data_IF_721102615144
#
_entry.id   IF_721102615144
#
_cell.length_a   1.000
_cell.length_b   1.000
_cell.length_c   1.000
_cell.angle_alpha   90.00
_cell.angle_beta   90.00
_cell.angle_gamma   90.00
#
_symmetry.space_group_name_H-M   'P 1'
#
loop_
_entity.id
_entity.type
_entity.pdbx_description
1 polymer ?
#
# COMPACT_ATOMS: atom_id res chain seq x y z
N UNK A 1 -39.39 7.34 -10.79
CA UNK A 1 -38.41 7.01 -10.30
C UNK A 1 -36.94 8.07 -10.63
N UNK A 2 -36.66 8.78 -11.99
CA UNK A 2 -35.70 9.31 -11.94
C UNK A 2 -36.08 10.77 -11.20
N UNK A 3 -36.99 11.15 -11.45
CA UNK A 3 -37.11 12.46 -9.80
C UNK A 3 -36.91 12.16 -8.63
N UNK A 4 -37.17 10.64 -7.70
CA UNK A 4 -36.68 10.43 -6.72
C UNK A 4 -36.02 10.21 -6.82
N UNK A 5 -35.06 9.74 -7.48
CA UNK A 5 -33.36 9.14 -7.22
C UNK A 5 -32.47 10.46 -7.22
N UNK A 6 -33.04 11.53 -7.71
CA UNK A 6 -32.24 12.90 -7.99
C UNK A 6 -32.87 13.75 -6.68
N UNK A 7 -34.25 13.61 -6.08
CA UNK A 7 -34.23 13.81 -4.70
C UNK A 7 -33.49 13.40 -3.58
N UNK A 8 -33.34 12.06 -3.89
CA UNK A 8 -32.95 11.14 -2.65
C UNK A 8 -31.05 11.65 -2.60
N UNK A 9 -30.57 11.88 -4.05
CA UNK A 9 -29.30 12.42 -3.99
C UNK A 9 -28.85 14.08 -3.49
N UNK A 10 -29.96 15.17 -3.86
CA UNK A 10 -29.60 16.47 -2.74
C UNK A 10 -29.74 15.59 -1.44
N UNK A 11 -31.05 14.70 -1.28
CA UNK A 11 -30.74 14.59 0.28
C UNK A 11 -29.29 14.25 0.83
N UNK A 12 -28.84 13.22 0.57
CA UNK A 12 -27.60 12.59 1.07
C UNK A 12 -26.55 13.28 0.43
N UNK A 13 -26.85 14.44 -0.08
CA UNK A 13 -25.39 15.27 -0.23
C UNK A 13 -25.44 16.40 0.75
N UNK A 14 -26.19 16.83 1.19
CA UNK A 14 -27.02 17.66 2.62
C UNK A 14 -26.45 17.27 3.47
N UNK A 15 -26.85 15.80 3.54
CA UNK A 15 -26.05 14.55 4.95
C UNK A 15 -24.73 14.50 4.90
N UNK A 16 -24.12 14.99 3.31
CA UNK A 16 -22.67 14.17 3.86
C UNK A 16 -21.79 15.88 3.65
N UNK A 17 -22.44 16.87 3.75
CA UNK A 17 -22.16 18.77 3.80
C UNK A 17 -22.09 18.74 5.72
N UNK A 18 -23.37 18.10 5.99
CA UNK A 18 -23.32 18.27 7.58
C UNK A 18 -22.33 17.68 8.09
N UNK A 19 -22.33 16.17 7.63
CA UNK A 19 -20.94 15.32 8.11
C UNK A 19 -19.23 16.03 8.14
N UNK A 20 -18.88 16.26 7.10
CA UNK A 20 -17.91 17.50 6.95
C UNK A 20 -17.73 18.24 7.75
N UNK A 21 -18.64 18.88 8.13
CA UNK A 21 -18.53 20.31 9.29
C UNK A 21 -18.34 19.48 10.45
N UNK A 22 -19.54 18.35 10.98
CA UNK A 22 -18.77 17.73 12.31
C UNK A 22 -17.45 17.53 12.07
N UNK A 23 -16.93 16.80 11.33
CA UNK A 23 -15.82 16.19 11.56
C UNK A 23 -14.55 17.40 11.48
N UNK A 24 -15.02 18.72 10.61
CA UNK A 24 -14.09 19.75 11.06
C UNK A 24 -13.45 19.54 9.77
N UNK A 25 -14.22 18.96 8.78
CA UNK A 25 -12.98 18.88 7.37
C UNK A 25 -13.76 19.84 6.21
N UNK A 26 -12.67 20.91 5.96
CA UNK A 26 -12.43 21.99 4.67
C UNK A 26 -13.05 20.91 3.29
N UNK A 27 -13.65 21.41 2.61
CA UNK A 27 -14.09 20.14 1.20
C UNK A 27 -15.18 20.84 0.90
N UNK A 28 -15.61 19.85 0.07
CA UNK A 28 -16.58 19.88 -1.19
C UNK A 28 -17.23 18.15 -0.68
N UNK A 29 -19.16 18.54 -0.62
CA UNK A 29 -19.41 16.96 -0.86
C UNK A 29 -19.57 16.83 -2.40
N UNK A 30 -19.89 15.86 -3.17
CA UNK A 30 -20.88 15.54 -4.28
C UNK A 30 -21.50 13.81 -3.91
N UNK A 31 -22.57 13.88 -4.84
CA UNK A 31 -23.33 12.76 -5.18
C UNK A 31 -23.78 12.62 -6.22
N UNK A 32 -22.47 11.05 -6.86
CA UNK A 32 -23.33 10.58 -8.14
C UNK A 32 -24.47 9.63 -8.24
N UNK A 33 -25.58 9.88 -8.53
CA UNK A 33 -26.93 8.76 -8.91
C UNK A 33 -26.01 7.67 -10.52
N UNK A 34 -25.93 6.55 -10.13
CA UNK A 34 -25.63 5.72 -10.80
C UNK A 34 -26.25 4.53 -10.69
N UNK A 35 -26.09 3.67 -12.04
CA UNK A 35 -26.56 2.36 -11.75
C UNK A 35 -25.89 0.86 -11.37
N UNK A 36 -24.49 1.14 -11.54
CA UNK A 36 -23.62 0.39 -11.48
C UNK A 36 -22.18 1.27 -10.85
N UNK A 37 -21.92 1.06 -9.58
CA UNK A 37 -21.32 1.59 -8.29
C UNK A 37 -19.62 1.49 -8.61
N UNK A 38 -18.86 0.71 -9.49
CA UNK A 38 -18.18 0.71 -10.02
C UNK A 38 -17.81 1.70 -10.95
N UNK A 39 -18.81 1.62 -11.98
CA UNK A 39 -18.60 2.47 -13.35
C UNK A 39 -18.74 3.64 -12.33
N UNK A 40 -19.41 4.24 -11.56
CA UNK A 40 -19.64 5.64 -10.58
C UNK A 40 -18.25 6.07 -9.92
N UNK A 41 -17.96 5.04 -9.38
CA UNK A 41 -16.43 5.45 -8.98
C UNK A 41 -15.21 5.75 -9.85
N UNK A 42 -15.11 5.17 -10.79
CA UNK A 42 -14.37 5.12 -12.01
C UNK A 42 -14.89 6.79 -12.45
N UNK A 43 -16.41 7.22 -12.68
CA UNK A 43 -16.34 8.26 -13.59
C UNK A 43 -15.91 9.31 -12.38
N UNK A 44 -16.28 9.36 -11.40
CA UNK A 44 -15.71 10.65 -10.35
C UNK A 44 -14.23 10.40 -10.40
N UNK A 45 -13.65 9.20 -10.27
CA UNK A 45 -11.91 9.56 -10.46
C UNK A 45 -11.43 10.17 -11.31
N UNK A 46 -11.98 10.23 -12.40
CA UNK A 46 -11.42 10.83 -13.87
C UNK A 46 -12.51 12.53 -14.34
N UNK A 47 -13.82 12.55 -13.71
CA UNK A 47 -14.14 13.74 -13.97
C UNK A 47 -14.04 14.56 -12.78
N UNK A 48 -13.71 14.14 -11.71
CA UNK A 48 -13.53 15.32 -9.95
C UNK A 48 -12.80 16.61 -10.57
N UNK A 49 -12.53 17.70 -9.85
CA UNK A 49 -12.01 18.81 -10.12
C UNK A 49 -12.25 19.97 -10.97
N UNK A 50 -11.51 20.88 -10.64
CA UNK A 50 -11.78 22.33 -11.63
C UNK A 50 -10.74 22.72 -12.00
N UNK A 51 -10.64 23.09 -13.70
CA UNK A 51 -9.22 23.26 -13.88
C UNK A 51 -7.89 22.51 -13.76
N UNK A 52 -7.40 23.30 -13.01
CA UNK A 52 -5.96 22.79 -12.54
C UNK A 52 -5.90 22.21 -10.83
N UNK A 53 -7.37 22.48 -10.22
CA UNK A 53 -7.64 21.88 -8.99
C UNK A 53 -7.86 20.43 -9.19
N UNK A 54 -7.44 19.69 -8.91
CA UNK A 54 -7.70 18.01 -9.33
C UNK A 54 -7.29 17.28 -8.18
N UNK A 55 -8.04 16.32 -7.66
CA UNK A 55 -7.24 15.33 -6.61
C UNK A 55 -6.26 14.46 -6.97
N UNK A 56 -4.91 14.60 -6.21
CA UNK A 56 -4.08 13.60 -6.22
C UNK A 56 -4.18 12.38 -5.36
N UNK A 57 -4.84 12.55 -4.50
CA UNK A 57 -4.74 11.21 -3.82
C UNK A 57 -6.34 10.67 -3.64
N UNK A 58 -6.78 9.60 -3.80
CA UNK A 58 -7.83 8.56 -3.76
C UNK A 58 -7.67 8.32 -2.36
N UNK A 59 -9.05 8.28 -1.48
CA UNK A 59 -8.89 7.63 -0.23
C UNK A 59 -10.20 6.57 -0.14
N UNK A 60 -9.92 5.66 -0.33
CA UNK A 60 -11.11 4.73 -0.06
C UNK A 60 -10.99 3.73 1.07
N UNK A 61 -12.24 2.61 1.50
CA UNK A 61 -11.98 1.99 2.38
C UNK A 61 -11.64 0.42 2.16
N UNK A 62 -11.06 -0.27 2.79
CA UNK A 62 -10.77 -1.55 2.19
C UNK A 62 -11.97 -2.52 2.33
N UNK A 63 -12.74 -3.35 1.00
CA UNK A 63 -13.64 -3.85 0.59
C UNK A 63 -14.09 -4.75 2.06
N UNK A 64 -14.12 -4.66 3.10
CA UNK A 64 -14.22 -5.56 3.96
C UNK A 64 -15.23 -7.34 3.98
N UNK A 65 -15.91 -6.92 3.66
CA UNK A 65 -16.98 -8.11 3.04
C UNK A 65 -16.94 -8.39 1.80
N UNK A 66 -16.03 -8.35 1.37
CA UNK A 66 -15.73 -9.29 -0.45
C UNK A 66 -15.87 -10.63 -0.70
N UNK A 67 -15.49 -10.99 0.27
CA UNK A 67 -15.78 -12.83 0.47
C UNK A 67 -17.29 -13.21 0.54
N UNK A 68 -17.63 -11.92 1.43
CA UNK A 68 -19.20 -12.71 1.43
C UNK A 68 -19.81 -12.26 0.07
N UNK A 69 -19.04 -11.65 -1.33
CA UNK A 69 -19.65 -11.68 -2.56
C UNK A 69 -19.84 -12.73 -3.42
N UNK A 70 -20.58 -13.51 -3.52
CA UNK A 70 -20.78 -14.57 -4.50
C UNK A 70 -20.21 -14.36 -5.51
N UNK A 71 -20.26 -13.36 -6.45
CA UNK A 71 -19.88 -13.36 -7.87
C UNK A 71 -19.02 -12.42 -7.95
N UNK A 72 -18.13 -12.00 -6.62
CA UNK A 72 -16.45 -11.36 -6.62
C UNK A 72 -16.73 -10.22 -7.02
N UNK A 73 -17.99 -9.43 -7.22
CA UNK A 73 -18.12 -7.84 -7.52
C UNK A 73 -17.03 -7.26 -6.98
N UNK A 74 -17.00 -6.90 -5.52
CA UNK A 74 -16.50 -6.40 -4.67
C UNK A 74 -14.89 -6.52 -4.82
N UNK A 75 -14.25 -7.43 -5.32
CA UNK A 75 -12.81 -7.86 -5.41
C UNK A 75 -12.19 -7.02 -6.88
N UNK A 76 -13.41 -7.25 -7.63
CA UNK A 76 -13.25 -6.87 -9.20
C UNK A 76 -13.16 -5.29 -9.11
N UNK A 77 -14.63 -4.63 -8.51
CA UNK A 77 -14.36 -3.16 -8.49
C UNK A 77 -13.46 -2.74 -7.69
N UNK A 78 -12.75 -3.07 -6.56
CA UNK A 78 -11.50 -2.75 -5.82
C UNK A 78 -10.32 -2.90 -6.93
N UNK A 79 -10.24 -3.75 -7.53
CA UNK A 79 -8.99 -4.07 -8.27
C UNK A 79 -9.19 -2.81 -8.86
N UNK A 80 -10.79 -2.57 -10.11
CA UNK A 80 -10.43 -1.67 -11.23
C UNK A 80 -10.29 0.02 -10.56
N UNK A 81 -10.58 0.10 -9.29
CA UNK A 81 -10.39 1.19 -8.84
C UNK A 81 -8.86 1.63 -8.53
N UNK A 82 -8.28 0.82 -8.04
CA UNK A 82 -6.94 0.60 -7.82
C UNK A 82 -6.19 1.32 -9.04
N UNK A 83 -6.80 0.48 -10.43
CA UNK A 83 -5.90 0.60 -11.90
C UNK A 83 -6.49 1.75 -12.44
N UNK A 84 -7.55 2.35 -12.25
CA UNK A 84 -8.30 3.95 -12.45
C UNK A 84 -7.60 4.90 -11.71
N UNK A 85 -6.98 4.81 -10.74
CA UNK A 85 -5.94 5.51 -9.71
C UNK A 85 -4.78 5.49 -10.79
N UNK A 86 -4.21 4.41 -10.68
CA UNK A 86 -3.17 4.42 -11.43
C UNK A 86 -2.89 5.61 -12.64
N UNK A 87 -4.08 4.61 -13.88
CA UNK A 87 -4.13 5.26 -14.92
C UNK A 87 -4.14 7.13 -14.63
N UNK A 88 -4.93 7.60 -13.92
CA UNK A 88 -5.10 9.42 -13.24
C UNK A 88 -3.77 9.58 -12.34
N UNK A 89 -2.71 8.41 -12.25
CA UNK A 89 -1.48 9.13 -11.68
C UNK A 89 -2.09 9.72 -9.68
N UNK A 90 -3.02 9.24 -9.27
CA UNK A 90 -3.59 9.33 -8.17
C UNK A 90 -2.79 8.29 -7.14
N UNK A 91 -2.20 8.87 -6.17
CA UNK A 91 -2.14 7.63 -4.87
C UNK A 91 -3.30 7.40 -4.27
N UNK A 92 -3.24 6.29 -4.24
CA UNK A 92 -4.20 5.53 -3.17
C UNK A 92 -3.90 5.08 -1.67
N UNK A 93 -4.92 5.68 -0.82
CA UNK A 93 -4.90 5.27 0.94
C UNK A 93 -5.99 4.48 0.94
N UNK A 94 -5.77 3.23 1.47
CA UNK A 94 -6.65 2.30 1.97
C UNK A 94 -6.81 2.03 3.76
N UNK A 95 -7.20 2.34 4.26
CA UNK A 95 -7.40 2.27 5.69
C UNK A 95 -8.28 0.87 5.65
N UNK A 96 -7.63 0.01 6.43
CA UNK A 96 -8.38 -1.25 7.04
C UNK A 96 -8.59 -1.55 8.28
N UNK A 97 -9.51 -2.31 8.66
CA UNK A 97 -10.28 -1.61 10.04
C UNK A 97 -10.61 -0.45 10.65
N UNK A 98 -11.18 0.09 9.86
CA UNK A 98 -11.49 1.70 9.36
C UNK A 98 -12.07 1.56 11.03
N UNK A 99 -12.98 0.55 11.24
CA UNK A 99 -13.47 1.03 12.93
C UNK A 99 -13.11 1.18 13.88
N UNK A 100 -11.61 0.39 13.74
CA UNK A 100 -10.88 0.78 15.21
C UNK A 100 -9.96 1.69 14.84
N UNK A 101 -10.01 2.54 14.02
CA UNK A 101 -9.37 4.19 14.17
C UNK A 101 -10.18 5.03 15.17
N UNK A 102 -9.34 5.73 15.89
CA UNK A 102 -9.42 6.20 16.26
C UNK A 102 -10.03 7.73 16.65
N UNK A 103 -11.27 8.34 16.95
CA UNK A 103 -12.06 9.50 16.94
C UNK A 103 -10.89 10.52 17.16
N UNK A 104 -11.67 11.85 16.44
CA UNK A 104 -10.79 13.18 16.78
C UNK A 104 -10.18 13.37 18.62
N UNK A 105 -10.66 12.66 19.43
CA UNK A 105 -10.42 13.08 20.72
C UNK A 105 -9.94 12.55 21.24
N UNK A 106 -9.35 11.00 20.80
CA UNK A 106 -8.44 9.81 21.50
C UNK A 106 -6.93 10.00 20.89
N UNK A 107 -6.37 10.82 22.09
CA UNK A 107 -4.83 10.70 21.53
C UNK A 107 -4.29 9.58 21.59
N UNK A 108 -4.12 8.70 20.71
CA UNK A 108 -3.01 7.71 20.64
C UNK A 108 -1.60 8.15 21.26
N UNK A 109 -1.24 7.22 22.02
CA UNK A 109 0.60 7.25 22.93
C UNK A 109 0.96 5.53 21.95
N UNK A 110 2.23 5.43 21.90
CA UNK A 110 2.97 4.59 21.34
C UNK A 110 3.49 4.44 19.87
N UNK A 111 3.26 4.04 18.98
CA UNK A 111 4.33 3.76 17.64
C UNK A 111 3.21 3.63 16.50
N UNK A 112 3.69 4.28 15.25
CA UNK A 112 3.31 4.52 13.90
C UNK A 112 4.49 3.66 13.36
N UNK A 113 4.32 2.68 12.93
CA UNK A 113 5.30 1.69 12.78
C UNK A 113 5.05 1.63 10.59
N UNK A 114 6.22 1.88 10.27
CA UNK A 114 5.92 1.85 8.58
C UNK A 114 7.03 1.05 7.60
N UNK A 115 6.13 -0.45 7.24
CA UNK A 115 6.65 -1.40 6.35
C UNK A 115 6.70 -1.30 5.73
N UNK A 116 8.68 -0.52 4.87
CA UNK A 116 8.84 -0.06 3.19
C UNK A 116 9.65 -1.28 2.91
N UNK A 117 8.67 -2.25 2.20
CA UNK A 117 8.58 -3.14 1.43
C UNK A 117 9.17 -3.05 -0.14
N UNK A 118 8.65 -1.48 -0.49
CA UNK A 118 8.47 -1.52 -1.41
C UNK A 118 9.06 -0.14 -1.78
N UNK A 119 9.73 0.83 -3.18
CA UNK A 119 9.95 2.20 -3.16
C UNK A 119 8.77 3.19 -3.87
N UNK A 120 8.54 3.41 -3.13
CA UNK A 120 7.17 4.33 -3.49
C UNK A 120 7.16 6.02 -3.35
N UNK A 121 8.93 6.75 -3.65
CA UNK A 121 9.01 7.82 -3.53
C UNK A 121 8.69 8.76 -2.31
N UNK A 122 8.57 7.99 -1.35
CA UNK A 122 8.46 8.33 0.53
C UNK A 122 7.52 8.77 0.75
N UNK A 123 6.50 8.17 0.00
CA UNK A 123 4.80 8.71 0.41
C UNK A 123 4.75 7.91 1.56
N UNK A 124 4.95 6.96 2.07
CA UNK A 124 4.95 6.30 3.55
C UNK A 124 5.14 7.59 4.78
N UNK A 125 6.47 7.86 4.40
CA UNK A 125 7.18 8.80 5.01
C UNK A 125 5.92 10.11 5.80
N UNK A 126 6.00 10.45 4.02
CA UNK A 126 4.65 12.01 3.99
C UNK A 126 3.52 11.57 4.50
N UNK A 127 3.31 10.68 4.75
CA UNK A 127 1.56 10.27 5.40
C UNK A 127 1.85 9.92 7.07
N UNK A 128 3.16 8.98 7.41
CA UNK A 128 3.34 9.21 8.76
C UNK A 128 3.99 10.59 9.24
N UNK A 129 4.73 11.43 8.55
CA UNK A 129 4.67 13.08 9.31
C UNK A 129 3.96 13.55 9.35
N UNK A 130 2.80 13.93 8.04
CA UNK A 130 1.54 14.32 8.25
C UNK A 130 0.55 14.04 9.67
N UNK A 131 0.47 12.70 9.81
CA UNK A 131 -0.25 12.10 10.81
C UNK A 131 0.45 13.15 12.53
N UNK A 132 1.36 12.86 12.45
CA UNK A 132 2.37 13.35 13.55
C UNK A 132 1.80 14.73 14.15
N UNK A 133 1.34 15.29 13.00
CA UNK A 133 0.96 16.85 13.13
C UNK A 133 -0.43 16.94 13.61
N UNK A 134 -0.95 15.86 13.85
CA UNK A 134 -2.64 15.95 14.08
C UNK A 134 -2.49 15.34 15.37
N UNK A 135 -3.12 16.36 16.65
CA UNK A 135 -3.04 15.88 17.73
C UNK A 135 -3.55 14.49 18.61
N UNK A 136 -4.34 13.69 17.64
CA UNK A 136 -4.55 12.55 17.99
C UNK A 136 -3.13 11.61 17.56
N UNK A 137 -2.30 11.29 17.21
CA UNK A 137 -1.23 10.87 16.81
C UNK A 137 0.28 11.41 17.59
N UNK A 138 0.15 12.57 17.74
CA UNK A 138 1.42 13.73 17.74
C UNK A 138 2.01 13.16 19.33
N UNK A 139 1.76 12.41 20.37
CA UNK A 139 2.75 11.23 21.11
C UNK A 139 3.08 9.99 20.18
N UNK A 140 2.75 9.90 19.13
CA UNK A 140 3.49 8.36 18.23
C UNK A 140 5.24 8.75 18.27
N UNK A 141 5.51 7.44 18.50
CA UNK A 141 7.25 7.55 17.74
C UNK A 141 6.85 7.16 16.24
N UNK A 142 7.79 7.53 15.27
CA UNK A 142 7.92 6.93 14.32
C UNK A 142 8.95 5.38 13.93
N UNK A 143 8.42 4.36 13.54
CA UNK A 143 9.60 3.14 13.66
C UNK A 143 9.56 2.69 12.12
N UNK A 144 10.50 2.43 11.17
CA UNK A 144 10.97 2.41 9.95
C UNK A 144 11.35 1.10 10.05
N UNK A 145 10.68 0.00 9.18
CA UNK A 145 11.53 -1.23 8.99
C UNK A 145 11.30 -1.37 7.05
N UNK A 146 12.84 -1.70 7.56
CA UNK A 146 12.88 -2.45 5.99
C UNK A 146 13.15 -3.43 5.69
N UNK A 147 13.28 -4.42 4.20
CA UNK A 147 13.20 -6.21 4.29
C UNK A 147 14.37 -6.09 3.40
N UNK A 148 15.34 -6.37 4.23
CA UNK A 148 16.75 -7.42 3.20
C UNK A 148 17.08 -8.64 2.96
N UNK A 149 17.64 -9.06 2.12
CA UNK A 149 18.15 -10.43 2.07
C UNK A 149 19.57 -10.70 2.55
N UNK A 150 19.69 -11.82 2.75
CA UNK A 150 20.84 -12.00 3.29
C UNK A 150 22.25 -11.78 2.60
N UNK A 151 22.37 -11.23 1.82
CA UNK A 151 23.27 -11.02 0.34
C UNK A 151 23.87 -9.52 0.95
N UNK A 152 22.70 -8.83 1.28
CA UNK A 152 22.70 -7.40 1.75
C UNK A 152 23.43 -6.85 2.53
N UNK A 153 23.93 -5.75 2.28
CA UNK A 153 24.30 -5.24 3.65
C UNK A 153 23.55 -4.09 4.44
N UNK A 154 23.09 -4.86 5.17
CA UNK A 154 22.14 -4.27 5.95
C UNK A 154 22.49 -3.53 6.78
N UNK A 155 23.64 -3.20 6.95
CA UNK A 155 24.56 -1.88 8.01
C UNK A 155 24.64 -0.27 7.11
N UNK A 156 24.44 -0.74 6.27
CA UNK A 156 25.00 0.13 5.18
C UNK A 156 23.90 0.98 5.10
N UNK A 157 22.67 0.11 4.68
CA UNK A 157 21.22 0.17 4.01
C UNK A 157 20.64 0.64 5.39
N UNK A 158 21.09 0.76 6.75
CA UNK A 158 20.51 1.33 8.04
C UNK A 158 20.72 2.71 7.92
N UNK A 159 22.25 2.70 7.46
CA UNK A 159 22.84 3.98 7.88
C UNK A 159 22.49 5.02 6.62
N UNK A 160 22.33 4.79 5.30
CA UNK A 160 22.08 5.42 4.34
C UNK A 160 20.30 5.96 5.15
N UNK A 161 19.66 4.86 5.19
CA UNK A 161 18.11 5.36 5.78
C UNK A 161 18.12 6.25 6.65
N UNK A 162 18.97 5.98 8.14
CA UNK A 162 19.03 7.14 8.99
C UNK A 162 19.47 8.30 7.97
N UNK A 163 20.37 8.37 7.73
CA UNK A 163 21.07 9.80 7.18
C UNK A 163 19.89 10.08 6.09
N UNK A 164 19.01 9.57 5.15
CA UNK A 164 18.22 9.47 4.56
C UNK A 164 16.53 10.79 5.78
N UNK A 165 16.26 9.96 6.57
CA UNK A 165 15.24 10.42 7.27
C UNK A 165 15.61 11.92 7.96
N UNK A 166 16.89 11.56 8.57
CA UNK A 166 17.80 12.95 8.95
C UNK A 166 17.87 14.41 8.20
N UNK A 167 17.81 13.75 6.97
CA UNK A 167 17.73 15.15 6.06
C UNK A 167 16.57 15.52 5.77
N UNK A 168 15.31 14.54 5.63
CA UNK A 168 13.83 15.20 5.76
C UNK A 168 13.37 15.50 6.87
N UNK A 169 14.01 15.79 8.44
CA UNK A 169 13.75 15.97 9.66
C UNK A 169 12.60 15.26 10.33
N UNK A 170 12.67 14.05 9.60
CA UNK A 170 11.55 13.06 10.36
C UNK A 170 12.19 12.21 11.42
N UNK A 171 12.25 12.50 12.72
CA UNK A 171 12.54 11.45 13.88
C UNK A 171 12.04 9.90 13.70
N UNK A 172 12.54 9.13 13.11
CA UNK A 172 12.11 7.97 12.99
C UNK A 172 13.63 6.84 13.83
N UNK A 173 12.92 5.72 14.70
CA UNK A 173 13.62 4.80 14.22
C UNK A 173 14.16 3.59 13.28
N UNK A 174 15.04 3.39 12.54
CA UNK A 174 15.62 2.63 11.59
C UNK A 174 15.77 1.18 12.15
N UNK A 175 14.91 0.19 11.16
CA UNK A 175 14.88 -1.37 11.77
C UNK A 175 15.25 -1.97 10.23
N UNK A 176 16.21 -2.77 10.14
CA UNK A 176 16.61 -3.86 9.09
C UNK A 176 16.18 -5.35 9.46
N UNK A 177 15.37 -5.82 8.78
CA UNK A 177 14.92 -6.93 8.65
C UNK A 177 15.16 -7.96 8.01
N UNK A 178 16.25 -9.08 8.42
CA UNK A 178 16.65 -9.75 7.06
C UNK A 178 15.84 -11.07 7.34
N UNK A 179 15.81 -11.50 5.72
CA UNK A 179 14.83 -12.79 5.62
C UNK A 179 15.54 -13.25 4.44
N UNK A 180 15.14 -15.01 4.39
CA UNK A 180 15.69 -15.49 3.45
C UNK A 180 14.67 -15.15 2.07
N UNK A 181 15.82 -15.71 0.66
CA UNK A 181 15.67 -15.44 -0.30
C UNK A 181 14.12 -15.62 -0.72
N UNK A 182 13.87 -16.99 -0.67
CA UNK A 182 12.92 -17.45 -1.17
C UNK A 182 11.62 -16.79 -0.68
N UNK A 183 11.29 -16.06 0.55
CA UNK A 183 10.57 -15.24 0.97
C UNK A 183 10.37 -14.38 0.74
N UNK A 184 11.13 -13.53 -0.01
CA UNK A 184 10.86 -11.82 -0.66
C UNK A 184 10.90 -12.24 -1.85
N UNK A 185 11.64 -12.99 -2.87
CA UNK A 185 11.26 -13.38 -4.23
C UNK A 185 10.85 -12.53 -5.06
N UNK A 186 8.70 -12.73 -4.65
CA UNK A 186 7.93 -11.86 -5.30
C UNK A 186 7.87 -10.57 -5.15
N UNK A 187 8.43 -9.73 -4.00
CA UNK A 187 8.62 -8.34 -3.46
C UNK A 187 10.00 -7.94 -4.02
N UNK A 188 11.25 -8.77 -4.23
CA UNK A 188 12.29 -8.55 -4.77
C UNK A 188 12.39 -8.13 -6.56
N UNK A 189 11.48 -8.63 -7.03
CA UNK A 189 11.01 -8.97 -8.13
C UNK A 189 10.35 -7.50 -8.75
N UNK A 190 9.32 -6.90 -7.89
CA UNK A 190 8.70 -5.77 -8.23
C UNK A 190 9.28 -4.91 -7.57
N UNK A 191 10.46 -4.72 -6.69
CA UNK A 191 11.21 -3.54 -6.17
C UNK A 191 11.97 -3.31 -7.37
N UNK A 192 12.39 -4.19 -7.79
CA UNK A 192 13.35 -3.90 -8.87
C UNK A 192 13.04 -3.42 -10.59
N UNK A 193 11.46 -3.52 -10.76
CA UNK A 193 11.32 -3.08 -11.94
C UNK A 193 10.58 -1.59 -11.77
N UNK A 194 10.33 -1.56 -10.50
CA UNK A 194 9.65 -0.40 -10.28
C UNK A 194 10.94 0.73 -9.65
N UNK A 195 12.13 0.22 -9.75
CA UNK A 195 13.51 0.95 -9.51
C UNK A 195 13.60 1.52 -10.72
N UNK A 196 13.88 0.71 -11.73
CA UNK A 196 14.20 0.87 -13.02
C UNK A 196 13.31 2.08 -13.97
N UNK A 197 12.21 1.85 -13.24
CA UNK A 197 11.25 2.86 -14.21
C UNK A 197 11.32 4.38 -13.65
N UNK A 198 11.32 4.33 -12.00
CA UNK A 198 11.96 5.30 -11.62
C UNK A 198 13.30 6.02 -11.77
N UNK A 199 14.15 5.35 -12.04
CA UNK A 199 15.55 6.02 -12.43
C UNK A 199 15.27 7.10 -13.77
N UNK A 200 14.45 6.04 -14.44
CA UNK A 200 14.04 6.46 -16.44
C UNK A 200 13.37 7.75 -16.03
N UNK A 201 11.98 8.00 -15.06
CA UNK A 201 11.57 9.34 -14.27
C UNK A 201 12.62 10.31 -14.39
N UNK A 202 13.62 9.96 -13.03
CA UNK A 202 14.07 11.22 -12.22
C UNK A 202 15.27 11.99 -13.27
N UNK A 203 15.75 10.85 -14.42
CA UNK A 203 16.61 11.46 -15.75
C UNK A 203 15.71 12.41 -16.74
N UNK A 204 14.59 11.96 -17.01
CA UNK A 204 13.79 13.14 -17.39
C UNK A 204 13.23 14.69 -16.70
N UNK A 205 13.28 14.10 -15.36
CA UNK A 205 12.65 15.68 -14.61
C UNK A 205 13.98 16.63 -14.63
N UNK A 206 15.05 16.40 -15.35
CA UNK A 206 16.21 17.23 -14.61
C UNK A 206 16.16 18.02 -13.67
N UNK A 207 16.14 17.47 -12.31
CA UNK A 207 15.86 17.82 -10.83
C UNK A 207 17.34 18.20 -10.79
N UNK A 208 17.40 19.29 -9.70
CA UNK A 208 18.67 19.97 -9.62
C UNK A 208 19.66 19.63 -8.36
N UNK A 209 21.15 19.67 -8.52
CA UNK A 209 21.36 18.46 -7.86
C UNK A 209 21.31 18.74 -6.39
N UNK A 210 21.15 19.33 -5.69
CA UNK A 210 20.34 18.58 -3.97
C UNK A 210 19.29 18.18 -4.00
N UNK A 211 18.00 18.43 -4.77
CA UNK A 211 17.01 17.66 -5.37
C UNK A 211 17.32 16.20 -5.46
N UNK A 212 17.99 16.30 -6.39
CA UNK A 212 18.51 14.72 -7.21
C UNK A 212 19.47 13.72 -5.99
N UNK A 213 20.11 14.48 -5.13
CA UNK A 213 20.64 13.99 -4.20
C UNK A 213 19.71 13.68 -3.21
N UNK A 214 19.06 13.86 -2.65
CA UNK A 214 17.88 13.82 -1.36
C UNK A 214 17.10 12.24 -2.15
N UNK A 215 16.31 12.32 -3.43
CA UNK A 215 16.12 11.74 -4.63
C UNK A 215 16.84 10.39 -4.57
N UNK A 216 18.13 10.78 -4.77
CA UNK A 216 19.24 9.33 -4.93
C UNK A 216 19.79 8.80 -3.64
N UNK A 217 19.75 9.62 -2.77
CA UNK A 217 20.19 9.22 -1.75
C UNK A 217 18.82 8.00 -0.79
N UNK A 218 17.73 7.75 -1.57
CA UNK A 218 17.13 6.09 -1.60
C UNK A 218 18.81 5.15 -1.64
N UNK A 219 19.17 4.10 -0.86
CA UNK A 219 20.23 3.72 -1.17
C UNK A 219 19.53 2.19 -2.12
N UNK A 220 19.65 2.96 -3.16
CA UNK A 220 19.23 2.46 -4.87
C UNK A 220 20.93 1.59 -5.55
N UNK A 221 21.84 2.30 -5.28
CA UNK A 221 23.32 2.10 -6.12
C UNK A 221 24.01 1.11 -5.44
N UNK A 222 23.94 0.89 -4.22
CA UNK A 222 24.09 -0.36 -3.35
C UNK A 222 23.17 -1.55 -3.24
N UNK A 223 22.27 -1.66 -3.60
CA UNK A 223 21.34 -3.40 -3.85
C UNK A 223 21.27 -4.19 -5.06
N UNK A 224 21.48 -2.63 -6.41
CA UNK A 224 21.35 -3.26 -7.78
C UNK A 224 22.75 -3.58 -8.20
N UNK A 225 23.59 -3.74 -7.92
CA UNK A 225 25.38 -3.83 -7.83
C UNK A 225 25.51 -5.43 -7.77
N UNK A 226 25.04 -5.62 -6.60
CA UNK A 226 25.32 -7.47 -5.76
C UNK A 226 24.30 -8.35 -6.80
N UNK A 227 23.44 -8.06 -7.30
CA UNK A 227 22.32 -8.99 -8.14
C UNK A 227 22.32 -9.59 -9.32
N UNK A 228 23.54 -8.64 -10.14
CA UNK A 228 24.17 -8.99 -11.50
C UNK A 228 25.10 -10.72 -11.56
N UNK A 229 25.55 -10.67 -9.73
CA UNK A 229 26.07 -11.85 -10.18
C UNK A 229 25.39 -13.20 -9.58
N UNK A 230 24.14 -13.17 -9.18
CA UNK A 230 23.41 -14.39 -8.77
C UNK A 230 22.50 -14.87 -9.39
N UNK A 231 22.34 -14.42 -10.33
CA UNK A 231 21.80 -15.10 -11.97
C UNK A 231 22.14 -16.00 -12.63
N UNK A 232 23.12 -16.72 -12.05
CA UNK A 232 23.62 -17.80 -12.78
C UNK A 232 23.93 -19.10 -12.21
N UNK A 233 23.64 -19.05 -10.79
CA UNK A 233 23.17 -20.51 -9.86
C UNK A 233 22.05 -20.24 -9.33
N UNK A 234 21.13 -20.85 -9.87
CA UNK A 234 19.67 -21.41 -9.17
C UNK A 234 19.29 -22.59 -9.65
N UNK A 235 19.53 -24.28 -9.94
CA UNK A 235 19.67 -25.38 -10.18
C UNK A 235 18.72 -25.72 -8.69
N UNK A 236 17.51 -26.05 -9.18
CA UNK A 236 16.42 -26.14 -7.34
C UNK A 236 16.74 -27.52 -7.14
N UNK A 237 17.20 -28.16 -5.87
CA UNK A 237 16.47 -29.74 -5.09
C UNK A 237 14.93 -29.65 -4.80
N UNK A 238 14.72 -30.19 -4.52
CA UNK A 238 13.23 -30.57 -5.07
C UNK A 238 12.98 -31.47 -3.14
N UNK A 239 12.46 -30.70 -2.46
CA UNK A 239 11.75 -31.21 -1.38
C UNK A 239 11.09 -30.41 -0.51
N UNK A 240 9.78 -29.99 -0.57
CA UNK A 240 8.68 -29.20 0.33
C UNK A 240 7.33 -29.96 0.39
N UNK A 241 7.41 -31.39 1.20
CA UNK A 241 5.55 -31.39 2.09
C UNK A 241 5.57 -31.40 3.12
N UNK A 242 5.29 -30.38 3.87
CA UNK A 242 4.58 -30.72 4.85
C UNK A 242 4.15 -28.36 5.60
N UNK A 243 3.11 -28.29 4.87
CA UNK A 243 2.42 -26.70 5.39
C UNK A 243 0.70 -26.81 5.64
N UNK A 244 0.33 -27.76 6.70
CA UNK A 244 -0.99 -27.60 6.82
C UNK A 244 -1.88 -26.12 6.33
N UNK A 245 -2.44 -26.27 5.84
CA UNK A 245 -3.20 -24.97 5.57
C UNK A 245 -5.00 -24.49 6.10
N UNK A 246 -5.84 -23.71 6.77
CA UNK A 246 -6.37 -23.98 7.18
C UNK A 246 -7.75 -23.50 5.94
N UNK A 247 -8.07 -24.64 4.85
CA UNK A 247 -9.00 -24.48 4.17
C UNK A 247 -10.00 -25.60 4.51
N UNK A 248 -11.44 -25.12 4.38
CA UNK A 248 -12.40 -25.95 4.21
C UNK A 248 -11.56 -26.68 2.70
N UNK A 249 -12.36 -28.37 3.18
CA UNK A 249 -11.97 -29.45 2.12
C UNK A 249 -12.08 -28.74 0.67
N UNK A 250 -13.20 -28.40 0.61
CA UNK A 250 -14.21 -27.76 -0.85
C UNK A 250 -13.01 -26.60 -1.40
N UNK A 251 -12.61 -25.68 -0.71
CA UNK A 251 -11.90 -24.47 -0.98
C UNK A 251 -10.36 -24.79 -1.25
N UNK A 252 -10.06 -25.92 -1.13
CA UNK A 252 -8.45 -26.17 -1.36
C UNK A 252 -8.50 -26.80 -2.71
N UNK A 253 -9.41 -27.60 -2.66
CA UNK A 253 -9.54 -28.34 -4.11
C UNK A 253 -9.74 -27.33 -5.72
N UNK A 254 -10.54 -26.59 -5.06
CA UNK A 254 -10.99 -25.24 -6.15
C UNK A 254 -9.92 -24.38 -6.58
N UNK A 255 -8.97 -24.17 -5.18
CA UNK A 255 -7.54 -23.33 -5.58
C UNK A 255 -6.41 -24.56 -6.04
N UNK A 256 -6.20 -25.27 -5.64
CA UNK A 256 -5.03 -26.64 -6.07
C UNK A 256 -5.54 -26.97 -7.31
N UNK A 257 -6.72 -26.79 -8.14
CA UNK A 257 -6.95 -27.04 -9.76
C UNK A 257 -6.70 -25.94 -10.67
N UNK A 258 -6.53 -24.59 -9.76
CA UNK A 258 -6.27 -23.79 -11.02
C UNK A 258 -5.36 -22.57 -10.53
N UNK A 259 -4.51 -22.57 -9.27
CA UNK A 259 -3.60 -21.96 -8.77
C UNK A 259 -2.32 -22.41 -9.27
N UNK A 260 -1.26 -21.18 -9.96
CA UNK A 260 -0.13 -21.34 -10.58
C UNK A 260 0.73 -21.14 -9.83
N UNK A 261 1.61 -22.11 -9.79
CA UNK A 261 3.10 -22.22 -8.76
C UNK A 261 3.79 -21.12 -8.33
N UNK A 262 3.49 -19.93 -9.06
CA UNK A 262 4.21 -18.46 -8.69
C UNK A 262 2.97 -18.16 -7.71
N UNK A 263 1.43 -17.99 -7.73
CA UNK A 263 0.37 -17.67 -6.69
C UNK A 263 0.72 -18.11 -5.59
N UNK A 264 0.89 -19.36 -5.35
CA UNK A 264 1.47 -20.52 -4.10
C UNK A 264 2.87 -19.66 -3.50
N UNK A 265 3.66 -19.21 -4.12
CA UNK A 265 5.24 -18.87 -3.72
C UNK A 265 4.73 -17.24 -3.16
N UNK A 266 3.80 -16.40 -4.08
CA UNK A 266 3.64 -14.94 -3.25
C UNK A 266 2.55 -15.16 -2.13
N UNK A 267 1.65 -16.06 -1.70
CA UNK A 267 1.01 -16.84 -0.26
C UNK A 267 2.23 -17.03 0.48
N UNK A 268 2.66 -17.78 0.43
CA UNK A 268 3.90 -18.35 1.23
C UNK A 268 4.72 -17.21 1.96
N UNK A 269 5.34 -16.11 0.94
CA UNK A 269 6.01 -14.90 1.65
C UNK A 269 5.04 -13.86 1.84
N UNK A 270 3.72 -13.94 1.87
CA UNK A 270 2.68 -13.05 2.48
C UNK A 270 2.75 -13.19 4.02
N UNK A 271 2.38 -14.64 4.07
CA UNK A 271 2.10 -15.50 5.48
C UNK A 271 3.76 -14.64 6.06
N UNK A 272 5.05 -14.98 5.68
CA UNK A 272 5.92 -15.11 6.33
C UNK A 272 6.55 -13.70 6.66
N UNK A 273 6.41 -12.72 5.86
CA UNK A 273 6.18 -11.30 6.17
C UNK A 273 5.16 -10.69 7.03
N UNK A 274 3.72 -11.38 7.37
CA UNK A 274 2.67 -11.02 8.49
C UNK A 274 3.57 -11.59 9.32
N UNK A 275 4.10 -12.47 10.10
CA UNK A 275 4.87 -13.21 10.92
C UNK A 275 5.92 -12.36 11.54
N UNK A 276 6.74 -11.79 10.87
CA UNK A 276 7.40 -10.61 11.04
C UNK A 276 6.74 -8.94 11.36
N UNK A 277 6.06 -8.59 10.65
CA UNK A 277 4.89 -7.42 11.01
C UNK A 277 4.63 -7.80 12.10
N UNK A 278 3.62 -9.05 12.69
CA UNK A 278 2.94 -8.99 13.83
C UNK A 278 3.87 -9.33 14.63
N UNK A 279 5.27 -10.11 14.58
CA UNK A 279 6.21 -10.28 15.64
C UNK A 279 6.72 -8.75 16.18
N UNK A 280 6.76 -7.77 15.55
CA UNK A 280 7.40 -6.13 15.86
C UNK A 280 6.34 -4.92 15.96
N UNK A 281 5.51 -5.51 15.57
CA UNK A 281 4.33 -4.32 14.99
C UNK A 281 2.93 -4.80 16.28
N UNK A 282 2.50 -5.68 16.60
CA UNK A 282 1.43 -6.36 17.28
C UNK A 282 0.95 -4.89 17.96
N UNK A 283 1.72 -4.22 18.75
CA UNK A 283 1.39 -3.00 19.50
C UNK A 283 1.42 -2.01 19.40
N UNK A 284 1.44 -1.23 17.66
CA UNK A 284 1.84 -0.50 17.14
C UNK A 284 0.23 0.15 16.72
N UNK A 285 -0.05 1.66 17.50
CA UNK A 285 -1.46 2.17 16.88
C UNK A 285 -1.34 2.37 15.56
N UNK A 286 -0.53 1.94 14.85
CA UNK A 286 -0.80 2.09 13.04
C UNK A 286 0.17 1.36 12.46
N UNK A 287 -0.12 0.40 11.33
CA UNK A 287 0.92 -0.04 10.47
C UNK A 287 0.89 0.49 9.21
N UNK A 288 1.06 0.81 8.55
CA UNK A 288 1.92 1.36 7.20
C UNK A 288 2.30 0.38 6.66
N UNK A 289 1.70 0.83 5.25
CA UNK A 289 2.17 -1.00 4.32
C UNK A 289 1.70 -0.48 3.10
N UNK A 290 2.96 -1.03 2.00
CA UNK A 290 2.54 -0.43 0.54
C UNK A 290 1.55 -1.15 0.41
N UNK A 291 0.48 -1.24 -0.35
CA UNK A 291 -0.41 -1.77 -1.21
C UNK A 291 0.25 -2.50 -2.60
N UNK A 292 0.68 -4.24 -2.37
CA UNK A 292 0.99 -4.61 -3.96
C UNK A 292 0.40 -4.25 -5.21
N UNK A 293 0.76 -3.58 -6.29
CA UNK A 293 0.50 -3.81 -7.15
C UNK A 293 -0.68 -4.87 -7.99
N UNK A 294 -1.42 -4.06 -8.58
CA UNK A 294 -2.62 -4.96 -9.34
C UNK A 294 -2.71 -6.26 -9.63
N UNK A 295 -3.63 -7.38 -10.32
CA UNK A 295 -2.92 -7.94 -11.58
C UNK A 295 -3.53 -7.29 -12.64
N UNK A 296 -2.43 -7.61 -13.76
CA UNK A 296 -2.37 -6.95 -15.07
C UNK A 296 -3.40 -7.97 -15.69
N UNK A 297 -3.85 -8.40 -15.27
CA UNK A 297 -4.93 -9.74 -15.88
C UNK A 297 -6.40 -9.35 -15.44
N UNK A 298 -7.36 -8.22 -15.76
CA UNK A 298 -8.73 -8.30 -15.12
C UNK A 298 -9.39 -9.62 -15.56
N UNK A 299 -9.47 -10.32 -14.40
CA UNK A 299 -10.20 -11.52 -13.99
C UNK A 299 -10.77 -11.65 -12.74
N UNK A 300 -11.98 -12.47 -12.20
CA UNK A 300 -12.31 -12.38 -11.13
C UNK A 300 -11.23 -13.54 -10.22
N UNK A 301 -10.46 -14.31 -11.03
CA UNK A 301 -9.92 -15.32 -9.99
C UNK A 301 -8.82 -14.34 -9.96
N UNK A 302 -7.99 -13.16 -10.46
CA UNK A 302 -6.93 -12.46 -10.37
C UNK A 302 -7.47 -11.56 -9.31
N UNK A 303 -8.77 -10.77 -8.72
CA UNK A 303 -8.97 -10.35 -8.17
C UNK A 303 -9.02 -10.91 -6.77
N UNK A 304 -9.82 -12.36 -6.87
CA UNK A 304 -10.22 -12.82 -5.80
C UNK A 304 -8.23 -13.47 -5.20
N UNK A 305 -7.69 -13.71 -5.49
CA UNK A 305 -6.44 -14.11 -5.69
C UNK A 305 -5.49 -13.11 -5.16
N UNK A 306 -5.22 -11.59 -5.55
CA UNK A 306 -5.18 -10.87 -5.53
C UNK A 306 -5.82 -9.92 -3.68
N UNK A 307 -7.15 -10.41 -3.06
CA UNK A 307 -7.25 -9.94 -2.01
C UNK A 307 -7.28 -10.56 -0.93
N UNK A 308 -7.24 -12.69 -1.29
CA UNK A 308 -6.81 -12.80 -0.52
C UNK A 308 -5.62 -13.03 0.16
N UNK A 309 -4.44 -12.67 -0.77
CA UNK A 309 -2.84 -12.29 -0.31
C UNK A 309 -2.78 -11.09 0.28
N UNK A 310 -3.91 -9.78 0.19
CA UNK A 310 -3.57 -8.35 0.56
C UNK A 310 -4.22 -8.90 2.30
N UNK A 311 -5.02 -10.18 2.09
CA UNK A 311 -5.77 -10.36 3.61
C UNK A 311 -4.55 -11.18 4.80
N UNK A 312 -4.11 -12.06 4.19
CA UNK A 312 -3.39 -13.04 4.13
C UNK A 312 -1.78 -12.06 4.91
N UNK A 313 -1.47 -10.99 4.30
CA UNK A 313 0.00 -10.41 4.54
C UNK A 313 -0.79 -8.95 5.57
N UNK A 314 -1.77 -9.14 6.19
CA UNK A 314 -2.39 -8.14 6.96
C UNK A 314 -3.08 -8.51 8.32
N UNK A 315 -3.39 -9.61 8.20
CA UNK A 315 -4.10 -10.68 9.43
C UNK A 315 -3.01 -10.58 10.58
N UNK A 316 -4.79 -9.93 11.52
CA UNK A 316 -4.63 -10.20 12.83
C UNK A 316 -3.94 -8.75 13.50
N UNK A 317 -3.16 -7.54 12.51
CA UNK A 317 -3.27 -5.88 12.54
C UNK A 317 -4.40 -5.57 12.37
N UNK A 318 -4.23 -4.52 13.76
CA UNK A 318 -5.69 -3.50 14.58
C UNK A 318 -5.88 -2.54 13.36
N UNK A 319 -5.18 -1.73 12.82
CA UNK A 319 -5.08 -0.18 12.44
C UNK A 319 -3.94 -0.34 10.88
N UNK A 320 -4.64 -0.43 9.80
CA UNK A 320 -3.44 -0.58 8.65
C UNK A 320 -4.37 0.62 8.01
N UNK A 321 -3.13 1.01 7.01
CA UNK A 321 -2.99 2.18 6.14
C UNK A 321 -2.12 1.54 4.76
N UNK A 322 -3.03 1.26 3.95
CA UNK A 322 -2.46 0.48 2.61
C UNK A 322 -2.25 1.16 1.57
N UNK A 323 -1.10 1.86 1.21
CA UNK A 323 -0.98 2.60 0.38
C UNK A 323 -0.32 2.37 -1.27
N UNK A 324 -0.85 2.64 -2.57
CA UNK A 324 -0.21 2.39 -3.38
C UNK A 324 -0.25 3.68 -4.10
N UNK A 325 1.26 3.88 -4.85
CA UNK A 325 1.79 5.20 -5.32
C UNK A 325 1.27 4.94 -6.73
N UNK A 326 1.41 5.89 -7.87
CA UNK A 326 1.30 6.31 -9.25
C UNK A 326 2.34 5.89 -10.01
N UNK A 327 3.56 5.63 -8.78
CA UNK A 327 5.19 5.90 -9.48
C UNK A 327 5.93 7.29 -9.91
N UNK A 328 4.75 8.08 -9.45
CA UNK A 328 5.23 9.58 -10.53
C UNK A 328 5.88 10.48 -8.74
N UNK A 329 5.83 9.48 -7.94
CA UNK A 329 5.35 11.14 -6.66
C UNK A 329 7.41 11.05 -6.26
N UNK A 330 7.38 12.71 -6.15
CA UNK A 330 8.26 12.98 -5.94
C UNK A 330 8.31 13.56 -4.51
N UNK A 331 8.77 13.89 -3.71
CA UNK A 331 9.09 14.16 -2.51
C UNK A 331 10.17 15.19 -2.10
N UNK A 332 10.01 16.31 -2.62
CA UNK A 332 11.20 17.57 -2.49
C UNK A 332 11.93 17.80 -1.37
N UNK A 333 10.35 18.25 -0.77
CA UNK A 333 11.05 18.97 1.01
C UNK A 333 9.63 18.63 2.04
N UNK A 334 10.00 18.22 3.24
CA UNK A 334 9.06 18.39 4.13
C UNK A 334 8.98 19.78 5.06
N UNK A 335 7.93 20.32 4.60
CA UNK A 335 7.65 21.61 5.36
C UNK A 335 6.89 21.53 6.56
#
# INVERSE_FOLDING_TARGET
MLTQSLQDSNSKEDLLKSSLVQAKVQGFAEVLAVKDVEDGISTLIQTEGLGGLRPNTIVLCWPSQWRKDFDGYAAEAFIRTIAVAEARQCTMIVPKNIDNFPDAKEIQDGTIDIWWIIHDGGLLFLIAFLLKRNKVWSRCRIRLYTVTQSEDNSVAMKKDLEQYMYQLRIEAEVNVVEMADQEISAYAYERTLKLEERIKLLKHLKLGGKELQVQSHIPMETMVNNQHQSQRKSTIDETSDQYHYTFTPSQLEHLKNNVSESSMRKMHSAVRLNEQIKERSRDAKLVLINLPSPPSKQSSLAAYSYMEYVDVLTEGLQRLLLMHGSGREVITIFS
#
